data_IF_733611514569
#
_entry.id   IF_733611514569
#
_cell.length_a   1.000
_cell.length_b   1.000
_cell.length_c   1.000
_cell.angle_alpha   90.00
_cell.angle_beta   90.00
_cell.angle_gamma   90.00
#
_symmetry.space_group_name_H-M   'P 1'
#
loop_
_entity.id
_entity.type
_entity.pdbx_description
1 polymer ?
#
# COMPACT_ATOMS: atom_id res chain seq x y z
N UNK A 1 -23.26 33.54 1.59
CA UNK A 1 -21.47 32.77 1.27
C UNK A 1 -22.27 31.64 1.71
N UNK A 2 -22.29 30.85 3.05
CA UNK A 2 -22.24 29.93 3.55
C UNK A 2 -23.35 29.22 3.14
N UNK A 3 -24.27 29.47 3.33
CA UNK A 3 -25.62 28.74 2.76
C UNK A 3 -25.61 28.64 1.08
N UNK A 4 -24.82 29.31 0.23
CA UNK A 4 -24.61 28.70 -1.21
C UNK A 4 -23.94 28.30 -1.35
N UNK A 5 -22.61 28.18 -0.73
CA UNK A 5 -21.95 26.21 -0.58
C UNK A 5 -22.54 25.03 -0.23
N UNK A 6 -23.11 25.32 0.85
CA UNK A 6 -23.92 24.62 1.58
C UNK A 6 -24.69 23.54 0.30
N UNK A 7 -25.58 24.38 -0.07
CA UNK A 7 -26.34 23.80 -1.75
C UNK A 7 -25.93 23.62 -2.46
N UNK A 8 -24.96 23.81 -3.12
CA UNK A 8 -23.76 23.30 -3.53
C UNK A 8 -23.05 21.75 -3.64
N UNK A 9 -22.86 21.95 -2.42
CA UNK A 9 -21.79 20.58 -1.79
C UNK A 9 -23.30 19.54 -1.70
N UNK A 10 -24.69 19.82 -1.07
CA UNK A 10 -25.69 19.20 -0.79
C UNK A 10 -25.64 18.46 -2.09
N UNK A 11 -26.24 19.04 -3.18
CA UNK A 11 -26.18 19.22 -4.72
C UNK A 11 -25.32 17.90 -5.05
N UNK A 12 -23.59 17.78 -5.32
CA UNK A 12 -22.85 17.18 -5.42
C UNK A 12 -22.61 15.96 -4.26
N UNK A 13 -23.15 15.79 -3.00
CA UNK A 13 -23.36 14.91 -2.27
C UNK A 13 -24.21 13.89 -2.29
N UNK A 14 -25.44 14.46 -3.04
CA UNK A 14 -26.95 13.53 -3.67
C UNK A 14 -26.02 12.82 -5.18
N UNK A 15 -25.73 13.71 -5.97
CA UNK A 15 -25.20 13.45 -7.05
C UNK A 15 -24.07 12.20 -6.84
N UNK A 16 -23.23 12.11 -6.17
CA UNK A 16 -22.22 10.63 -5.88
C UNK A 16 -22.97 9.63 -5.13
N UNK A 17 -23.95 9.91 -4.01
CA UNK A 17 -25.50 8.96 -3.68
C UNK A 17 -26.16 7.98 -4.73
N UNK A 18 -26.32 9.19 -5.99
CA UNK A 18 -27.39 8.67 -7.07
C UNK A 18 -26.57 7.88 -8.15
N UNK A 19 -25.21 8.37 -7.83
CA UNK A 19 -23.97 7.23 -8.39
C UNK A 19 -24.06 6.46 -8.36
N UNK A 20 -24.48 5.69 -7.42
CA UNK A 20 -23.85 5.10 -6.32
C UNK A 20 -22.29 4.51 -6.00
N UNK A 21 -21.88 5.66 -5.54
CA UNK A 21 -20.20 5.80 -5.43
C UNK A 21 -19.64 6.29 -3.89
N UNK A 22 -21.26 6.56 -3.09
CA UNK A 22 -21.09 7.15 -2.29
C UNK A 22 -20.17 6.31 -1.40
N UNK A 23 -19.25 6.64 -0.44
CA UNK A 23 -18.54 5.86 0.31
C UNK A 23 -19.20 5.66 2.13
N UNK A 24 -19.94 4.80 2.29
CA UNK A 24 -20.67 4.28 3.79
C UNK A 24 -19.16 3.06 4.82
N UNK A 25 -19.62 3.94 5.84
CA UNK A 25 -18.13 3.49 6.54
C UNK A 25 -18.99 2.49 7.33
N UNK A 26 -18.11 1.54 7.61
CA UNK A 26 -18.65 0.43 8.87
C UNK A 26 -17.53 0.34 9.74
N UNK A 27 -18.73 0.40 10.63
CA UNK A 27 -18.02 0.44 12.12
C UNK A 27 -17.21 -0.82 12.77
N UNK A 28 -16.26 -1.38 12.86
CA UNK A 28 -15.23 -2.10 13.75
C UNK A 28 -15.06 -2.17 15.12
N UNK A 29 -15.19 -3.13 16.22
CA UNK A 29 -15.62 -3.07 17.39
C UNK A 29 -14.72 -3.75 18.44
N UNK A 30 -14.29 -4.66 17.73
CA UNK A 30 -13.03 -5.80 17.97
C UNK A 30 -11.28 -4.98 17.21
N UNK A 31 -10.70 -5.71 17.69
CA UNK A 31 -9.59 -5.80 17.74
C UNK A 31 -8.75 -6.16 15.77
N UNK A 32 -8.61 -5.68 15.30
CA UNK A 32 -8.17 -5.79 13.63
C UNK A 32 -7.89 -6.91 13.72
N UNK A 33 -8.26 -8.41 12.87
CA UNK A 33 -8.08 -9.95 12.81
C UNK A 33 -8.79 -10.47 11.47
N UNK A 34 -7.97 -11.78 11.42
CA UNK A 34 -9.49 -12.34 10.47
C UNK A 34 -10.64 -12.74 10.76
N UNK A 35 -10.74 -12.78 11.85
CA UNK A 35 -12.76 -12.54 12.31
C UNK A 35 -12.73 -10.76 13.12
N UNK A 36 -14.05 -10.58 12.83
CA UNK A 36 -13.82 -9.09 13.78
C UNK A 36 -15.65 -9.32 13.78
N UNK A 37 -15.86 -7.93 14.33
CA UNK A 37 -17.42 -7.71 14.83
C UNK A 37 -17.15 -6.27 13.89
N UNK A 38 -17.97 -6.43 12.89
CA UNK A 38 -18.58 -5.19 12.13
C UNK A 38 -19.77 -5.22 11.63
N UNK A 39 -20.35 -4.13 11.34
CA UNK A 39 -21.55 -3.44 11.21
C UNK A 39 -21.77 -2.36 10.62
N UNK A 40 -22.51 -2.00 10.17
CA UNK A 40 -23.04 -0.36 9.83
C UNK A 40 -22.91 0.85 11.22
N UNK A 41 -22.56 2.11 10.78
CA UNK A 41 -22.53 3.38 12.05
C UNK A 41 -23.72 3.51 12.79
N UNK A 42 -24.13 3.39 13.93
CA UNK A 42 -25.23 3.35 14.69
C UNK A 42 -26.58 2.33 15.04
N UNK A 43 -25.49 1.07 14.29
CA UNK A 43 -25.89 -0.32 14.42
C UNK A 43 -25.01 -1.49 15.12
N UNK A 44 -25.54 -2.54 15.38
CA UNK A 44 -24.60 -3.26 16.60
C UNK A 44 -24.46 -3.71 15.14
N UNK A 45 -23.05 -4.72 15.70
CA UNK A 45 -22.44 -5.37 14.49
C UNK A 45 -22.18 -6.91 14.99
N UNK A 46 -22.06 -7.31 13.53
CA UNK A 46 -22.01 -8.78 13.76
C UNK A 46 -20.88 -9.61 13.72
N UNK A 47 -20.23 -10.77 13.64
CA UNK A 47 -19.16 -11.70 14.01
C UNK A 47 -18.93 -11.71 12.21
N UNK A 48 -17.83 -11.36 11.88
CA UNK A 48 -17.39 -11.85 10.29
C UNK A 48 -16.22 -11.91 10.08
N UNK A 49 -15.85 -12.70 9.21
CA UNK A 49 -14.37 -13.06 8.24
C UNK A 49 -14.25 -11.78 7.65
N UNK A 50 -12.95 -11.18 7.62
CA UNK A 50 -12.62 -10.14 7.36
C UNK A 50 -11.54 -10.56 6.14
N UNK A 51 -12.01 -10.13 4.65
CA UNK A 51 -10.89 -9.93 3.55
C UNK A 51 -10.96 -8.79 3.22
N UNK A 52 -10.98 -7.79 3.68
CA UNK A 52 -10.60 -6.34 3.18
C UNK A 52 -9.25 -5.74 3.82
N UNK A 53 -8.96 -6.25 4.49
CA UNK A 53 -7.89 -5.07 5.71
C UNK A 53 -6.53 -5.98 5.58
N UNK A 54 -5.60 -4.85 4.98
CA UNK A 54 -3.98 -5.00 4.63
C UNK A 54 -3.16 -5.73 5.60
N UNK A 55 -3.89 -6.94 6.38
CA UNK A 55 -3.09 -7.13 7.42
C UNK A 55 -2.67 -8.72 6.93
N UNK A 56 -2.00 -8.46 6.24
CA UNK A 56 -1.35 -9.93 5.16
C UNK A 56 -0.41 -10.74 6.35
N UNK A 57 -0.05 -10.20 7.13
CA UNK A 57 0.80 -11.51 7.76
C UNK A 57 -0.01 -11.77 9.65
N UNK A 58 -0.92 -11.08 9.76
CA UNK A 58 -1.96 -11.13 10.79
C UNK A 58 -1.69 -10.86 11.36
N UNK A 59 -0.75 -9.99 11.99
CA UNK A 59 -0.05 -9.21 12.96
C UNK A 59 -0.58 -7.90 13.60
N UNK A 60 -1.57 -7.40 13.26
CA UNK A 60 -2.82 -6.23 13.65
C UNK A 60 -2.50 -6.55 14.79
N UNK A 61 -3.47 -7.70 15.89
CA UNK A 61 -4.16 -8.13 16.81
C UNK A 61 -2.58 -8.89 17.71
N UNK A 62 -1.27 -9.26 17.40
CA UNK A 62 -0.56 -9.84 17.44
C UNK A 62 -0.12 -9.55 19.00
N UNK A 63 -0.25 -10.37 19.99
CA UNK A 63 0.04 -10.10 21.75
C UNK A 63 1.22 -9.94 21.82
N UNK A 64 2.63 -10.06 20.72
CA UNK A 64 4.01 -9.91 21.21
C UNK A 64 4.33 -8.43 20.39
N UNK A 65 3.57 -7.83 19.41
CA UNK A 65 3.27 -6.45 19.39
C UNK A 65 2.64 -5.15 20.23
N UNK A 66 1.33 -5.77 20.71
CA UNK A 66 1.05 -5.12 21.84
C UNK A 66 1.61 -4.57 22.80
N UNK A 67 2.34 -6.46 23.50
CA UNK A 67 3.34 -6.11 24.62
C UNK A 67 4.25 -4.88 24.32
N UNK A 68 4.74 -5.01 23.53
CA UNK A 68 6.15 -4.04 22.99
C UNK A 68 5.37 -2.77 23.04
N UNK A 69 4.32 -2.77 22.04
CA UNK A 69 3.43 -0.78 22.59
C UNK A 69 3.52 -0.39 24.08
N UNK A 70 2.85 -1.66 24.65
CA UNK A 70 2.94 -1.03 26.10
C UNK A 70 3.76 -0.83 26.67
N UNK A 71 4.72 -1.33 26.64
CA UNK A 71 6.03 -1.60 26.92
C UNK A 71 6.40 -0.12 26.74
N UNK A 72 6.47 0.40 25.66
CA UNK A 72 7.26 1.86 25.31
C UNK A 72 6.61 2.57 25.60
N UNK A 73 5.06 3.02 25.69
CA UNK A 73 3.59 3.18 26.54
C UNK A 73 4.81 3.97 28.10
N UNK A 74 4.80 2.87 28.72
CA UNK A 74 5.61 2.92 30.52
C UNK A 74 6.84 3.34 30.47
N UNK A 75 7.75 3.20 29.30
CA UNK A 75 9.09 3.81 29.21
C UNK A 75 9.22 4.87 28.65
N UNK A 76 8.47 5.42 27.52
CA UNK A 76 8.61 6.59 26.86
C UNK A 76 7.69 7.13 26.78
N UNK A 77 6.66 7.00 26.81
CA UNK A 77 5.36 8.20 27.09
C UNK A 77 4.93 7.67 26.12
N UNK A 78 3.80 8.75 25.70
CA UNK A 78 2.57 8.72 24.85
C UNK A 78 3.26 9.19 23.41
N UNK A 79 3.22 10.07 23.70
CA UNK A 79 3.79 10.61 22.10
C UNK A 79 4.94 12.03 22.68
N UNK A 80 6.16 12.35 21.18
CA UNK A 80 7.11 12.72 21.14
C UNK A 80 6.40 14.71 21.36
N UNK A 81 5.28 15.18 21.15
CA UNK A 81 5.36 16.58 20.79
C UNK A 81 6.00 17.31 20.01
N UNK A 82 6.78 17.19 19.23
CA UNK A 82 7.78 17.51 17.98
C UNK A 82 8.38 16.69 17.15
N UNK A 83 9.00 17.50 16.24
CA UNK A 83 9.33 17.02 14.68
C UNK A 83 10.86 16.44 15.32
N UNK A 84 11.50 15.82 14.45
CA UNK A 84 12.42 14.56 14.54
C UNK A 84 13.89 15.77 15.02
N UNK A 85 13.83 16.97 13.98
CA UNK A 85 15.42 18.06 14.26
C UNK A 85 15.26 18.54 15.70
N UNK A 86 13.83 18.77 15.93
CA UNK A 86 13.98 19.78 17.22
C UNK A 86 13.98 19.29 18.52
N UNK A 87 13.46 18.15 19.07
CA UNK A 87 13.36 17.57 20.63
C UNK A 87 12.64 16.28 19.55
N UNK A 88 12.35 15.55 18.70
CA UNK A 88 11.75 14.40 18.99
C UNK A 88 11.90 13.41 18.40
N UNK A 89 13.51 13.04 18.54
CA UNK A 89 14.01 11.93 17.67
C UNK A 89 14.39 11.10 19.38
N UNK A 90 14.12 10.15 19.42
CA UNK A 90 14.60 8.88 20.51
C UNK A 90 15.15 7.54 19.68
N UNK A 91 16.15 6.88 20.78
CA UNK A 91 16.54 6.05 20.23
C UNK A 91 15.75 4.92 19.40
N UNK A 92 15.00 4.57 19.98
CA UNK A 92 13.98 3.97 19.44
C UNK A 92 13.40 4.03 17.31
N UNK A 93 13.66 5.42 17.29
CA UNK A 93 13.69 6.05 16.07
C UNK A 93 14.75 5.38 15.27
N UNK A 94 16.14 5.63 15.83
CA UNK A 94 17.16 5.18 15.45
C UNK A 94 17.63 3.63 15.01
N UNK A 95 17.13 3.02 15.78
CA UNK A 95 17.28 1.57 16.13
C UNK A 95 15.81 0.84 15.25
N UNK A 96 14.89 1.42 14.50
CA UNK A 96 14.27 0.86 13.52
C UNK A 96 14.19 1.69 12.11
N UNK A 97 15.48 2.79 12.14
CA UNK A 97 15.86 3.52 10.69
C UNK A 97 17.24 2.03 10.30
N UNK A 98 18.05 1.98 11.59
CA UNK A 98 18.71 0.67 11.30
C UNK A 98 18.34 -0.22 11.05
N UNK A 99 17.37 -0.90 11.86
CA UNK A 99 16.80 -1.88 11.05
C UNK A 99 16.19 -3.13 10.37
N UNK A 100 15.79 -1.33 9.82
CA UNK A 100 15.20 -1.82 8.11
C UNK A 100 16.39 -1.52 7.45
N UNK A 101 17.18 -0.71 7.57
CA UNK A 101 18.33 -0.60 6.75
C UNK A 101 19.07 -1.84 6.25
N UNK A 102 19.60 -2.65 7.54
CA UNK A 102 19.60 -4.25 7.75
C UNK A 102 18.83 -4.86 6.99
N UNK A 103 17.29 -4.90 7.29
CA UNK A 103 16.56 -5.99 6.17
C UNK A 103 16.15 -5.89 4.97
N UNK A 104 16.19 -4.21 4.21
CA UNK A 104 16.27 -3.94 3.00
C UNK A 104 17.67 -4.11 2.63
N UNK A 105 19.10 -4.19 3.34
CA UNK A 105 19.96 -4.40 2.13
C UNK A 105 20.60 -2.98 1.94
N UNK A 106 19.67 -2.05 2.17
CA UNK A 106 20.04 -0.23 2.08
C UNK A 106 20.62 0.34 2.82
N UNK A 107 21.63 1.57 2.61
CA UNK A 107 22.14 2.32 3.19
C UNK A 107 21.79 2.91 4.45
N UNK A 108 21.10 3.63 4.11
CA UNK A 108 20.06 4.51 5.57
C UNK A 108 19.04 4.28 5.16
N UNK A 109 17.73 4.58 6.61
CA UNK A 109 16.98 4.82 6.34
C UNK A 109 16.04 6.50 6.73
N UNK A 110 14.71 6.57 6.65
CA UNK A 110 13.93 7.83 7.60
C UNK A 110 13.14 7.50 7.46
N UNK A 111 12.27 7.71 8.66
CA UNK A 111 11.37 7.34 8.91
C UNK A 111 9.69 8.59 8.78
N UNK A 112 8.81 8.57 8.49
CA UNK A 112 7.52 9.09 8.35
C UNK A 112 6.38 8.97 9.28
N UNK A 113 5.57 10.25 9.56
CA UNK A 113 4.06 9.36 10.14
C UNK A 113 3.06 8.41 9.25
N UNK A 114 3.73 8.69 7.87
CA UNK A 114 2.82 7.44 6.91
C UNK A 114 3.99 7.28 5.67
N UNK A 115 3.56 6.35 4.62
CA UNK A 115 4.07 6.21 3.80
C UNK A 115 3.31 7.75 2.67
N UNK A 116 2.43 7.83 2.96
CA UNK A 116 1.77 9.37 2.04
C UNK A 116 2.73 10.06 2.65
N UNK A 117 2.88 10.52 3.83
CA UNK A 117 4.24 11.44 4.15
C UNK A 117 5.83 11.21 3.11
N UNK A 118 6.03 10.22 3.31
CA UNK A 118 7.10 9.67 3.37
C UNK A 118 7.60 9.98 0.94
N UNK A 119 6.32 9.24 0.37
CA UNK A 119 6.14 9.47 -0.71
C UNK A 119 6.19 11.01 -1.08
N UNK A 120 5.30 11.55 -0.41
CA UNK A 120 5.91 12.97 -0.63
C UNK A 120 6.49 14.02 -0.16
N UNK A 121 7.80 13.71 0.36
CA UNK A 121 8.76 13.97 1.36
C UNK A 121 9.86 13.76 0.26
N UNK A 122 10.12 12.96 -1.04
CA UNK A 122 10.97 12.17 -1.97
C UNK A 122 11.31 13.75 -2.79
N UNK A 123 10.27 13.92 -3.45
CA UNK A 123 10.61 14.38 -4.67
C UNK A 123 11.04 16.07 -4.78
N UNK A 124 10.28 17.02 -4.14
CA UNK A 124 10.49 18.33 -4.21
C UNK A 124 12.01 18.70 -4.17
N UNK A 125 12.74 17.88 -3.39
CA UNK A 125 14.14 18.26 -2.25
C UNK A 125 14.78 17.77 -3.40
N UNK A 126 14.70 16.29 -4.06
CA UNK A 126 15.69 15.96 -4.77
C UNK A 126 15.45 16.18 -6.33
N UNK A 127 14.45 16.78 -7.14
CA UNK A 127 14.30 16.65 -8.06
C UNK A 127 13.37 17.93 -8.48
N UNK A 128 14.23 19.02 -9.10
CA UNK A 128 13.86 20.48 -9.82
C UNK A 128 13.44 20.83 -10.88
N UNK A 129 13.98 21.45 -12.02
CA UNK A 129 13.26 22.24 -13.36
C UNK A 129 14.03 21.54 -14.03
N UNK A 130 15.19 21.29 -13.61
CA UNK A 130 16.40 20.45 -14.62
C UNK A 130 16.20 19.25 -14.99
N UNK A 131 15.56 18.19 -13.96
CA UNK A 131 15.30 16.86 -13.87
C UNK A 131 13.97 16.15 -14.18
N UNK A 132 13.61 15.09 -14.21
CA UNK A 132 12.44 14.36 -15.35
C UNK A 132 12.58 13.42 -14.13
N UNK A 133 11.12 12.98 -13.93
CA UNK A 133 10.32 11.96 -13.33
C UNK A 133 9.37 11.25 -13.84
N UNK A 134 9.75 9.83 -14.75
CA UNK A 134 8.77 9.06 -15.15
C UNK A 134 7.89 8.32 -14.55
N UNK A 135 6.56 8.13 -14.09
CA UNK A 135 5.90 7.37 -13.42
C UNK A 135 4.86 6.65 -14.11
N UNK A 136 4.82 5.45 -13.57
CA UNK A 136 3.60 4.18 -13.94
C UNK A 136 2.43 4.90 -13.78
N UNK A 137 1.36 4.62 -14.55
CA UNK A 137 0.45 5.09 -14.71
C UNK A 137 -1.07 5.07 -13.89
N UNK A 138 -0.51 3.87 -13.03
CA UNK A 138 -1.29 3.47 -12.02
C UNK A 138 -0.75 3.16 -10.42
N UNK A 139 0.07 3.97 -10.51
CA UNK A 139 1.34 4.56 -9.09
C UNK A 139 0.20 4.68 -8.16
N UNK A 140 0.16 4.69 -6.46
CA UNK A 140 -0.51 5.06 -5.58
C UNK A 140 -0.75 6.49 -5.57
N UNK A 141 -1.61 7.35 -5.38
CA UNK A 141 -2.06 8.47 -5.14
C UNK A 141 -0.94 9.62 -4.73
N UNK A 142 -0.53 8.94 -3.41
CA UNK A 142 0.58 9.58 -2.66
C UNK A 142 2.02 9.73 -3.76
N UNK A 143 2.45 9.03 -4.74
CA UNK A 143 3.32 9.27 -5.53
C UNK A 143 3.26 10.32 -6.58
N UNK A 144 1.52 10.06 -7.03
CA UNK A 144 1.23 10.87 -7.82
C UNK A 144 0.75 12.87 -7.15
N UNK A 145 1.00 12.92 -6.22
CA UNK A 145 0.62 13.87 -5.34
C UNK A 145 1.98 14.05 -4.97
N UNK A 146 2.99 13.77 -4.66
CA UNK A 146 4.61 13.45 -4.01
C UNK A 146 4.97 14.20 -5.60
N UNK A 147 4.73 13.96 -6.62
CA UNK A 147 5.59 14.17 -7.79
C UNK A 147 4.97 15.39 -8.18
N UNK A 148 3.74 16.00 -7.96
CA UNK A 148 2.94 16.77 -8.32
C UNK A 148 3.78 18.21 -7.41
N UNK A 149 4.36 17.87 -6.17
CA UNK A 149 4.73 19.23 -5.92
C UNK A 149 6.18 19.40 -6.25
N UNK A 150 7.30 18.51 -7.08
CA UNK A 150 7.92 18.93 -7.59
C UNK A 150 7.83 19.74 -9.04
N UNK A 151 9.09 20.49 -9.60
CA UNK A 151 9.24 21.16 -10.26
C UNK A 151 9.61 20.44 -11.53
N UNK A 152 10.06 19.33 -11.48
CA UNK A 152 10.62 18.47 -12.81
C UNK A 152 10.19 18.74 -13.71
N UNK A 153 10.47 18.08 -14.68
CA UNK A 153 9.08 17.41 -15.98
C UNK A 153 8.69 16.04 -15.80
N UNK A 154 7.70 15.39 -15.85
CA UNK A 154 6.92 14.93 -15.73
C UNK A 154 6.40 13.92 -16.77
N UNK A 155 6.64 13.08 -17.13
CA UNK A 155 6.54 12.00 -17.86
C UNK A 155 5.45 10.93 -17.15
N UNK A 156 4.80 10.13 -18.46
CA UNK A 156 4.18 8.41 -17.54
C UNK A 156 3.96 7.87 -18.62
N UNK A 157 3.98 6.42 -18.02
CA UNK A 157 3.97 5.24 -19.21
C UNK A 157 2.70 4.29 -18.63
N UNK A 158 2.09 3.83 -19.34
CA UNK A 158 1.21 2.82 -19.64
C UNK A 158 1.47 1.60 -18.22
N UNK A 159 0.71 1.74 -17.41
CA UNK A 159 1.24 0.35 -16.41
C UNK A 159 1.63 -0.98 -16.79
N UNK A 160 2.94 -1.11 -16.49
CA UNK A 160 3.92 -2.28 -16.38
C UNK A 160 4.62 -1.79 -17.85
N UNK A 161 4.32 -1.08 -19.25
CA UNK A 161 4.50 -1.69 -20.62
C UNK A 161 5.92 -0.94 -20.27
N UNK A 162 6.83 -1.74 -20.66
CA UNK A 162 8.58 -1.48 -20.62
C UNK A 162 9.07 -0.42 -22.37
N UNK A 163 8.11 -0.70 -23.19
CA UNK A 163 8.15 -0.25 -24.21
C UNK A 163 8.10 1.07 -24.31
N UNK A 164 6.59 1.45 -23.11
CA UNK A 164 6.57 3.16 -23.54
C UNK A 164 6.94 3.40 -22.70
N UNK A 165 7.87 2.79 -21.20
CA UNK A 165 8.48 3.47 -20.38
C UNK A 165 9.99 3.67 -21.30
N UNK A 166 10.65 3.03 -22.33
CA UNK A 166 11.50 3.38 -23.19
C UNK A 166 10.90 4.79 -23.85
N UNK A 167 10.35 4.73 -24.31
CA UNK A 167 10.18 6.03 -25.62
C UNK A 167 9.57 7.24 -24.34
N UNK A 168 9.17 7.19 -23.01
CA UNK A 168 9.37 8.28 -22.01
C UNK A 168 10.77 8.74 -21.54
N UNK A 169 12.07 7.54 -21.48
CA UNK A 169 12.86 7.84 -21.46
C UNK A 169 13.67 8.86 -22.55
N UNK A 170 13.56 7.99 -23.45
CA UNK A 170 13.92 8.96 -25.02
C UNK A 170 13.39 10.01 -24.65
N UNK A 171 12.28 10.69 -24.56
CA UNK A 171 11.44 11.97 -24.56
C UNK A 171 12.24 13.07 -23.03
N UNK A 172 12.43 11.99 -21.97
CA UNK A 172 13.55 12.95 -21.10
C UNK A 172 14.71 12.89 -21.78
N UNK A 173 15.57 12.08 -22.43
CA UNK A 173 16.73 12.23 -22.89
C UNK A 173 17.03 13.28 -23.98
N UNK A 174 15.86 14.05 -24.69
CA UNK A 174 15.74 14.81 -25.42
C UNK A 174 14.86 16.51 -24.87
N UNK A 175 14.92 16.38 -23.23
CA UNK A 175 14.85 17.67 -22.74
C UNK A 175 16.15 18.76 -23.30
N UNK A 176 15.95 19.85 -22.85
CA UNK A 176 16.35 21.31 -22.93
C UNK A 176 17.38 21.17 -24.12
N UNK A 177 16.85 21.04 -25.15
CA UNK A 177 17.49 21.52 -26.12
C UNK A 177 18.69 20.23 -27.00
N UNK A 178 18.05 18.93 -26.56
CA UNK A 178 18.69 17.57 -26.65
C UNK A 178 20.16 17.79 -25.52
N UNK A 179 20.14 18.13 -24.44
CA UNK A 179 20.94 17.87 -23.11
C UNK A 179 20.57 17.04 -22.84
N UNK A 180 19.42 16.80 -22.20
CA UNK A 180 18.88 15.73 -21.46
C UNK A 180 18.23 16.39 -20.77
N UNK A 181 17.31 15.73 -19.36
CA UNK A 181 17.54 15.97 -17.90
C UNK A 181 18.85 15.63 -17.15
N UNK A 182 18.92 16.80 -16.02
CA UNK A 182 20.00 16.61 -15.43
C UNK A 182 20.13 15.43 -14.38
N UNK A 183 19.25 14.69 -14.03
CA UNK A 183 18.66 13.64 -13.50
C UNK A 183 17.43 13.20 -13.50
N UNK A 184 17.45 11.75 -14.25
CA UNK A 184 15.85 11.11 -14.40
C UNK A 184 15.58 10.07 -13.39
N UNK A 185 14.11 9.92 -12.87
CA UNK A 185 14.02 8.94 -11.91
C UNK A 185 12.53 8.00 -12.54
N UNK A 186 12.97 6.91 -12.54
CA UNK A 186 11.79 5.45 -13.04
C UNK A 186 11.00 6.00 -11.52
N UNK A 187 9.80 5.65 -11.74
CA UNK A 187 8.84 5.45 -10.30
C UNK A 187 8.04 4.76 -10.37
N UNK A 188 7.74 3.68 -9.83
CA UNK A 188 6.79 2.09 -9.47
C UNK A 188 6.00 1.86 -8.58
N UNK A 189 5.20 1.58 -8.21
CA UNK A 189 4.82 0.47 -7.14
C UNK A 189 5.34 -0.74 -7.35
N UNK A 190 5.42 -1.53 -6.44
CA UNK A 190 6.23 -2.67 -6.43
C UNK A 190 5.17 -3.41 -6.65
N UNK A 191 3.77 -3.64 -6.00
CA UNK A 191 2.63 -4.53 -6.54
C UNK A 191 1.50 -3.25 -6.45
N UNK A 192 0.46 -2.93 -7.72
CA UNK A 192 -0.14 -2.00 -7.69
C UNK A 192 -1.72 -3.07 -6.80
N UNK A 193 -1.94 -2.06 -5.67
CA UNK A 193 -3.11 -2.27 -4.73
C UNK A 193 -4.50 -2.41 -5.44
N UNK A 194 -4.57 -2.60 -6.48
CA UNK A 194 -6.13 -2.89 -7.40
C UNK A 194 -6.06 -4.08 -7.98
N UNK A 195 -4.50 -4.33 -8.16
CA UNK A 195 -5.10 -5.55 -9.53
C UNK A 195 -4.03 -6.83 -8.58
N UNK A 196 -3.18 -6.04 -7.86
CA UNK A 196 -2.44 -7.46 -7.34
C UNK A 196 -0.95 -7.77 -8.33
N UNK A 197 -1.07 -6.99 -9.29
CA UNK A 197 0.37 -6.78 -10.44
C UNK A 197 1.53 -6.60 -9.94
N UNK A 198 2.53 -7.21 -10.08
CA UNK A 198 4.11 -7.04 -9.83
C UNK A 198 4.69 -6.14 -11.22
N UNK A 199 5.11 -4.95 -10.60
CA UNK A 199 5.94 -4.26 -11.43
C UNK A 199 7.17 -5.10 -12.32
N UNK A 200 7.40 -4.91 -13.62
CA UNK A 200 8.56 -5.84 -14.01
C UNK A 200 9.88 -4.99 -13.78
N UNK A 201 10.29 -5.17 -12.32
CA UNK A 201 11.36 -4.51 -12.19
C UNK A 201 12.86 -4.66 -12.78
N UNK A 202 12.95 -6.03 -13.36
CA UNK A 202 14.03 -6.42 -13.81
C UNK A 202 14.24 -5.69 -15.06
N UNK A 203 13.16 -5.38 -16.68
CA UNK A 203 13.56 -4.48 -17.46
C UNK A 203 13.00 -3.62 -17.51
N UNK A 204 12.46 -2.48 -15.82
CA UNK A 204 12.59 -1.23 -15.94
C UNK A 204 14.25 -1.29 -15.07
N UNK A 205 15.01 -1.94 -13.88
CA UNK A 205 16.21 -1.90 -14.37
C UNK A 205 17.13 -1.36 -15.28
N UNK A 206 16.75 -2.37 -16.27
CA UNK A 206 17.55 -2.43 -17.53
C UNK A 206 17.60 -0.96 -18.32
N UNK A 207 16.36 -0.71 -18.27
CA UNK A 207 15.74 0.97 -19.10
C UNK A 207 17.02 1.46 -17.62
N UNK A 208 16.54 1.31 -16.78
CA UNK A 208 17.21 2.59 -15.95
C UNK A 208 18.74 2.47 -16.32
N UNK A 209 19.16 1.16 -16.32
CA UNK A 209 21.04 1.40 -16.33
C UNK A 209 21.30 1.96 -17.96
N UNK A 210 20.62 1.47 -18.89
CA UNK A 210 20.43 2.13 -20.01
C UNK A 210 20.85 3.48 -20.41
N UNK A 211 19.92 4.38 -19.55
CA UNK A 211 18.93 5.58 -19.86
C UNK A 211 20.26 6.21 -18.53
N UNK A 212 20.70 5.89 -17.97
CA UNK A 212 21.46 6.39 -16.51
C UNK A 212 20.41 7.24 -15.57
N UNK A 213 19.02 6.34 -15.47
CA UNK A 213 18.36 7.01 -14.51
C UNK A 213 18.42 5.82 -13.35
N UNK A 214 17.91 7.20 -11.98
CA UNK A 214 17.36 6.58 -10.64
C UNK A 214 16.20 5.40 -10.83
N UNK A 215 16.07 4.14 -9.79
CA UNK A 215 14.59 3.69 -9.76
C UNK A 215 14.23 3.86 -8.41
N UNK A 216 12.81 4.05 -7.99
CA UNK A 216 12.23 4.51 -7.35
C UNK A 216 11.07 3.12 -7.12
N UNK A 217 10.98 2.53 -6.25
CA UNK A 217 9.37 1.61 -5.72
C UNK A 217 9.25 1.88 -4.30
N UNK A 218 7.74 2.09 -4.60
CA UNK A 218 6.95 2.00 -3.41
C UNK A 218 6.45 0.36 -3.18
N UNK A 219 7.02 -0.12 -1.96
CA UNK A 219 6.43 -1.76 -2.05
C UNK A 219 5.72 -1.39 -0.49
N UNK A 220 4.57 -0.79 -0.39
CA UNK A 220 3.61 -0.99 0.30
C UNK A 220 3.24 -2.40 0.67
N UNK A 221 2.76 -2.53 -0.49
CA UNK A 221 1.86 -4.30 -0.54
C UNK A 221 3.11 -5.41 -0.66
N UNK A 222 4.08 -5.09 -0.31
CA UNK A 222 5.12 -6.54 -0.98
C UNK A 222 6.02 -6.85 0.94
N UNK A 223 6.65 -5.40 1.01
CA UNK A 223 7.55 -5.32 2.44
C UNK A 223 6.65 -6.36 3.52
N UNK A 224 7.62 -7.37 3.93
CA UNK A 224 6.96 -8.00 5.34
C UNK A 224 6.62 -9.31 4.84
N UNK A 225 6.72 -9.29 3.51
CA UNK A 225 6.36 -11.31 2.47
C UNK A 225 6.56 -11.70 1.26
N UNK A 226 6.62 -10.77 0.49
CA UNK A 226 7.29 -10.72 -0.76
C UNK A 226 8.70 -10.89 -0.80
N UNK A 227 9.47 -11.96 -1.07
CA UNK A 227 10.58 -12.65 -1.62
C UNK A 227 11.41 -13.52 -0.20
N UNK A 228 12.30 -14.16 -0.25
CA UNK A 228 12.76 -15.23 0.14
C UNK A 228 12.90 -14.55 2.23
N UNK A 229 13.21 -13.72 2.53
CA UNK A 229 13.35 -12.92 3.24
C UNK A 229 12.11 -11.83 4.24
N UNK A 230 11.36 -11.66 2.93
CA UNK A 230 10.15 -10.83 3.40
C UNK A 230 10.50 -9.55 2.65
N UNK A 231 11.80 -8.65 2.10
CA UNK A 231 12.17 -8.11 1.91
C UNK A 231 11.46 -6.95 0.84
N UNK A 232 10.34 -7.53 0.00
CA UNK A 232 9.93 -6.98 -0.88
C UNK A 232 10.08 -7.26 -2.25
N UNK A 233 9.21 -6.57 -3.44
CA UNK A 233 9.60 -6.89 -4.60
C UNK A 233 10.53 -7.13 -5.60
N UNK A 234 11.84 -5.85 -4.69
CA UNK A 234 13.34 -6.00 -5.44
C UNK A 234 14.18 -6.83 -4.94
N UNK A 235 13.63 -8.04 -3.67
CA UNK A 235 13.86 -8.90 -3.40
C UNK A 235 13.65 -10.68 -4.05
N UNK A 236 12.18 -10.47 -4.39
CA UNK A 236 11.56 -10.83 -5.27
C UNK A 236 12.54 -11.78 -6.25
N UNK A 237 12.77 -10.30 -7.04
CA UNK A 237 13.20 -10.29 -8.84
C UNK A 237 14.50 -10.03 -8.59
N UNK A 238 15.23 -10.11 -7.49
CA UNK A 238 16.85 -10.37 -7.52
C UNK A 238 17.80 -9.06 -7.61
N UNK A 239 16.70 -7.87 -7.64
CA UNK A 239 17.37 -6.84 -8.43
C UNK A 239 17.59 -5.65 -7.07
N UNK A 240 17.29 -5.70 -5.83
CA UNK A 240 17.51 -5.03 -4.65
C UNK A 240 18.96 -4.00 -4.62
N UNK A 241 19.75 -4.15 -5.19
CA UNK A 241 21.36 -3.66 -5.49
C UNK A 241 21.09 -2.64 -6.70
N UNK A 242 19.85 -2.76 -7.45
CA UNK A 242 19.69 -1.82 -8.47
C UNK A 242 18.12 -1.02 -8.78
N UNK A 243 17.94 -0.95 -6.82
CA UNK A 243 16.71 0.30 -6.45
C UNK A 243 18.14 1.39 -5.75
N UNK A 244 17.23 2.50 -6.13
CA UNK A 244 18.49 3.14 -5.17
C UNK A 244 17.42 3.82 -4.53
N UNK A 245 15.91 3.87 -4.52
CA UNK A 245 15.31 4.38 -3.48
C UNK A 245 13.74 3.51 -2.90
N UNK A 246 13.62 3.51 -2.08
CA UNK A 246 12.43 2.28 -1.06
C UNK A 246 11.99 3.31 -0.66
N UNK A 247 10.65 3.16 -0.80
CA UNK A 247 9.28 3.49 0.43
C UNK A 247 8.32 2.39 0.80
N UNK A 248 7.62 2.41 1.72
CA UNK A 248 7.03 1.23 2.41
C UNK A 248 6.51 1.79 3.56
N UNK A 249 5.15 1.04 4.12
CA UNK A 249 4.53 1.50 5.51
C UNK A 249 4.28 0.43 6.27
N UNK A 250 4.73 0.59 7.45
CA UNK A 250 4.17 -0.06 8.91
C UNK A 250 2.57 -0.09 8.81
N UNK A 251 1.94 0.36 8.55
CA UNK A 251 0.65 0.21 8.37
C UNK A 251 -0.25 -1.30 7.49
N UNK A 252 0.52 -2.16 6.84
CA UNK A 252 0.38 -3.23 6.50
C UNK A 252 0.83 -4.90 7.09
N UNK A 253 1.32 -4.98 6.69
CA UNK A 253 2.29 -6.44 6.80
C UNK A 253 3.18 -5.90 8.22
N UNK A 254 3.66 -4.79 8.27
CA UNK A 254 4.66 -4.51 9.10
C UNK A 254 4.34 -4.26 10.72
N UNK A 255 2.81 -4.78 11.12
CA UNK A 255 1.68 -4.41 12.03
C UNK A 255 0.93 -3.95 12.16
N UNK A 256 0.52 -2.77 10.86
CA UNK A 256 -0.82 -2.87 10.34
C UNK A 256 -1.48 -0.73 11.30
N UNK A 257 -0.45 -0.42 12.26
CA UNK A 257 -0.77 0.69 12.63
C UNK A 257 -0.61 1.60 11.61
N UNK A 258 0.27 2.69 11.68
CA UNK A 258 0.68 3.60 11.26
C UNK A 258 2.27 4.10 10.84
N UNK A 259 2.83 4.90 10.18
CA UNK A 259 4.01 5.11 9.80
C UNK A 259 4.51 4.38 8.32
N UNK A 260 5.39 5.24 7.76
CA UNK A 260 5.97 4.59 6.49
C UNK A 260 7.67 5.08 6.57
N UNK A 261 8.42 4.80 5.52
CA UNK A 261 9.71 4.95 5.81
C UNK A 261 10.42 5.31 4.39
N UNK A 262 11.67 5.90 3.66
CA UNK A 262 12.08 6.20 2.69
C UNK A 262 13.68 5.57 3.16
N UNK A 263 14.07 4.23 2.37
CA UNK A 263 15.09 3.88 2.39
C UNK A 263 16.02 3.86 1.15
N UNK A 264 17.09 3.44 1.06
CA UNK A 264 18.34 3.98 -0.29
C UNK A 264 19.41 4.13 0.54
N UNK A 265 20.05 4.69 -1.14
CA UNK A 265 21.15 5.81 -0.56
C UNK A 265 21.54 6.77 0.23
N UNK A 266 22.41 6.46 1.12
CA UNK A 266 22.32 7.12 2.59
C UNK A 266 22.94 9.08 1.92
N UNK A 267 22.60 9.27 1.20
CA UNK A 267 22.71 10.77 0.36
C UNK A 267 21.63 11.53 0.05
N UNK A 268 20.75 10.29 -0.55
CA UNK A 268 19.24 10.54 -0.75
C UNK A 268 18.82 10.75 0.88
N UNK A 269 18.97 10.45 1.53
CA UNK A 269 18.15 9.90 2.92
C UNK A 269 18.52 11.10 3.75
N UNK A 270 19.94 11.49 3.10
CA UNK A 270 20.43 12.41 4.34
C UNK A 270 20.02 14.03 3.47
N UNK A 271 19.62 14.14 2.52
CA UNK A 271 18.89 15.22 1.67
C UNK A 271 17.68 14.83 2.07
N UNK A 272 17.00 14.03 2.10
CA UNK A 272 15.34 14.26 2.73
C UNK A 272 15.33 14.49 4.23
N UNK A 273 15.86 14.08 5.20
CA UNK A 273 16.57 14.62 6.51
C UNK A 273 16.18 16.30 6.40
N UNK A 274 17.20 17.11 5.74
CA UNK A 274 17.44 18.24 5.75
C UNK A 274 16.34 19.13 4.77
N UNK A 275 15.33 18.61 3.79
CA UNK A 275 14.80 18.91 2.91
C UNK A 275 13.27 18.70 2.86
N UNK A 276 12.67 17.39 3.39
CA UNK A 276 11.46 17.07 3.38
C UNK A 276 11.12 17.62 4.09
N UNK A 277 10.07 18.34 3.53
CA UNK A 277 8.51 18.61 4.67
C UNK A 277 7.90 17.86 5.07
N UNK A 278 7.72 16.92 4.75
CA UNK A 278 6.59 16.36 5.68
C UNK A 278 7.49 15.50 7.11
N UNK A 279 8.91 15.67 6.64
CA UNK A 279 10.04 14.81 7.61
C UNK A 279 9.99 16.10 8.87
N UNK A 280 10.64 17.63 8.49
CA UNK A 280 10.42 18.22 9.03
C UNK A 280 9.76 19.40 9.95
N UNK A 281 8.15 19.17 9.25
CA UNK A 281 6.88 19.85 9.96
C UNK A 281 5.66 19.03 10.49
N UNK A 282 5.97 17.31 10.44
CA UNK A 282 5.36 16.55 10.96
C UNK A 282 5.68 16.06 12.01
N UNK A 283 5.03 15.06 13.15
CA UNK A 283 5.49 14.91 14.52
C UNK A 283 5.80 13.51 14.59
N UNK A 284 7.06 13.61 14.63
CA UNK A 284 7.25 12.05 15.43
C UNK A 284 6.74 10.99 15.37
N UNK A 285 6.82 9.86 14.75
CA UNK A 285 6.38 8.78 15.14
C UNK A 285 6.17 8.34 16.67
N UNK A 286 5.54 8.12 16.81
CA UNK A 286 4.85 7.57 18.37
C UNK A 286 5.93 6.82 19.03
N UNK A 287 6.28 6.48 19.60
CA UNK A 287 7.26 5.62 20.57
C UNK A 287 6.88 3.78 20.47
N UNK A 288 5.17 3.65 20.79
CA UNK A 288 4.57 3.02 20.75
C UNK A 288 4.68 1.83 19.57
N UNK A 289 4.68 2.77 18.22
CA UNK A 289 4.34 2.24 16.98
C UNK A 289 5.64 1.77 17.01
N UNK A 290 6.56 2.63 16.87
CA UNK A 290 8.21 2.73 16.50
C UNK A 290 8.30 0.92 17.83
N UNK A 291 8.66 0.90 18.53
CA UNK A 291 8.38 -0.16 19.39
C UNK A 291 7.96 -1.73 18.92
N UNK A 292 6.60 -1.42 18.29
CA UNK A 292 5.82 -2.53 17.94
C UNK A 292 6.50 -2.62 16.53
N UNK A 293 6.65 -1.83 15.84
CA UNK A 293 7.24 -2.02 14.16
C UNK A 293 8.68 -3.00 14.43
N UNK A 294 9.50 -2.54 15.14
CA UNK A 294 10.79 -3.22 15.37
C UNK A 294 10.76 -4.72 15.94
N UNK A 295 9.74 -5.11 16.40
CA UNK A 295 8.68 -6.17 16.94
C UNK A 295 8.05 -7.14 15.62
N UNK A 296 7.77 -6.31 14.98
CA UNK A 296 7.31 -6.78 13.93
C UNK A 296 7.73 -7.17 12.93
N UNK A 297 9.09 -6.62 12.60
CA UNK A 297 10.19 -6.36 11.68
C UNK A 297 11.27 -8.00 12.24
N UNK A 298 11.49 -7.91 13.20
CA UNK A 298 12.18 -8.94 13.92
C UNK A 298 11.40 -10.70 13.51
N UNK A 299 9.64 -10.88 13.83
CA UNK A 299 8.74 -11.43 13.85
C UNK A 299 8.76 -12.35 11.73
N UNK A 300 8.93 -11.14 11.37
CA UNK A 300 9.16 -11.23 9.88
C UNK A 300 10.07 -11.55 9.38
N UNK A 301 11.32 -11.22 10.30
CA UNK A 301 12.86 -12.08 9.38
C UNK A 301 12.86 -13.27 10.21
N UNK A 302 12.30 -13.45 11.17
CA UNK A 302 12.28 -15.04 12.15
C UNK A 302 11.22 -15.94 11.43
N UNK A 303 10.33 -15.81 10.75
CA UNK A 303 8.68 -16.77 10.31
C UNK A 303 8.69 -16.40 8.79
N UNK A 304 9.22 -17.48 8.35
CA UNK A 304 9.10 -18.24 6.73
C UNK A 304 7.97 -18.73 6.93
N UNK A 305 7.15 -19.60 7.89
CA UNK A 305 5.50 -19.85 7.89
C UNK A 305 4.73 -18.97 7.66
N UNK A 306 4.87 -17.80 7.86
CA UNK A 306 3.45 -16.91 8.03
C UNK A 306 3.74 -16.71 6.49
N UNK A 307 4.80 -16.15 6.24
CA UNK A 307 4.44 -15.88 4.13
C UNK A 307 3.90 -17.09 3.53
N UNK A 308 5.00 -18.11 3.74
CA UNK A 308 4.40 -19.69 3.60
C UNK A 308 2.81 -20.21 3.71
N UNK A 309 2.33 -19.23 4.67
CA UNK A 309 0.79 -19.51 4.69
C UNK A 309 0.01 -18.32 4.00
N UNK A 310 0.50 -17.20 4.05
CA UNK A 310 -0.07 -16.60 2.98
C UNK A 310 -0.41 -16.76 1.91
N UNK A 311 0.87 -17.18 1.31
CA UNK A 311 1.01 -17.63 0.04
C UNK A 311 -0.22 -18.96 -0.83
N UNK A 312 -0.06 -20.17 0.56
CA UNK A 312 -1.15 -21.12 0.47
C UNK A 312 -2.57 -20.50 0.40
N UNK A 313 -2.92 -19.30 1.35
CA UNK A 313 -4.60 -19.13 0.96
C UNK A 313 -4.37 -19.04 0.14
N UNK A 314 -3.32 -17.98 -0.20
CA UNK A 314 -3.77 -17.05 -1.88
C UNK A 314 -4.05 -18.21 -3.02
N UNK A 315 -3.22 -19.14 -3.19
CA UNK A 315 -3.46 -20.48 -4.24
C UNK A 315 -4.97 -20.73 -3.87
N UNK A 316 -4.84 -21.40 -2.87
CA UNK A 316 -5.88 -21.93 -2.38
C UNK A 316 -7.57 -21.36 -2.34
N UNK A 317 -7.57 -19.82 -2.15
CA UNK A 317 -8.58 -19.20 -2.47
C UNK A 317 -8.60 -19.20 -3.90
N UNK A 318 -7.88 -18.82 -4.90
CA UNK A 318 -7.32 -18.55 -6.43
C UNK A 318 -8.59 -19.80 -7.04
N UNK A 319 -7.65 -21.28 -6.82
CA UNK A 319 -8.14 -22.26 -7.40
C UNK A 319 -9.52 -22.27 -7.28
N UNK A 320 -10.23 -22.37 -5.76
CA UNK A 320 -11.23 -22.60 -5.45
C UNK A 320 -12.53 -21.60 -6.19
N UNK A 321 -12.08 -20.50 -5.96
CA UNK A 321 -12.75 -19.54 -6.58
C UNK A 321 -13.25 -19.94 -8.51
N UNK A 322 -11.83 -20.25 -9.23
CA UNK A 322 -11.63 -20.39 -10.49
C UNK A 322 -12.83 -21.60 -10.67
N UNK A 323 -12.89 -22.96 -9.52
CA UNK A 323 -13.66 -24.03 -9.82
C UNK A 323 -15.37 -23.42 -9.96
N UNK A 324 -15.23 -22.57 -8.93
CA UNK A 324 -16.80 -21.75 -9.07
C UNK A 324 -17.28 -20.86 -10.20
N UNK A 325 -16.20 -20.93 -10.86
CA UNK A 325 -16.59 -20.41 -12.22
C UNK A 325 -16.48 -18.43 -11.82
N UNK A 326 -15.95 -18.21 -11.06
CA UNK A 326 -15.41 -16.32 -10.97
C UNK A 326 -13.93 -16.22 -11.68
N UNK A 327 -14.23 -14.93 -12.52
CA UNK A 327 -13.48 -14.50 -13.00
C UNK A 327 -12.64 -13.51 -12.02
N UNK A 328 -11.31 -14.17 -12.43
CA UNK A 328 -10.01 -13.21 -11.19
C UNK A 328 -9.05 -12.72 -12.50
N UNK A 329 -8.20 -11.57 -11.65
CA UNK A 329 -7.23 -11.11 -12.87
C UNK A 329 -6.11 -11.81 -12.39
N UNK A 330 -5.11 -12.17 -12.89
CA UNK A 330 -4.24 -13.05 -13.25
C UNK A 330 -2.69 -12.35 -11.85
N UNK A 331 -2.29 -13.43 -11.16
CA UNK A 331 -1.20 -13.20 -10.38
C UNK A 331 -1.08 -13.78 -9.33
N UNK A 332 -0.12 -14.11 -8.77
CA UNK A 332 0.67 -14.73 -7.55
C UNK A 332 0.60 -14.00 -5.82
N UNK A 333 0.28 -12.91 -6.10
CA UNK A 333 0.18 -11.66 -5.17
C UNK A 333 -1.15 -12.45 -4.28
N UNK A 334 -1.10 -11.57 -2.67
CA UNK A 334 -2.46 -12.04 -1.69
C UNK A 334 -3.66 -11.06 -2.16
N UNK A 335 -3.61 -9.99 -3.03
CA UNK A 335 -4.33 -9.22 -3.37
C UNK A 335 -5.33 -10.32 -4.80
N UNK A 336 -6.53 -10.68 -4.40
CA UNK A 336 -6.96 -11.49 -5.17
C UNK A 336 -7.96 -10.47 -5.85
N UNK A 337 -8.26 -9.69 -6.95
CA UNK A 337 -9.28 -9.36 -7.72
C UNK A 337 -10.57 -9.71 -8.11
N UNK A 338 -11.48 -9.93 -7.98
CA UNK A 338 -13.23 -11.00 -8.51
C UNK A 338 -13.47 -9.83 -9.23
N UNK A 339 -13.54 -9.94 -10.27
CA UNK A 339 -14.30 -9.21 -11.25
C UNK A 339 -15.32 -9.42 -11.53
N UNK A 340 -16.05 -8.29 -11.64
CA UNK A 340 -17.97 -8.22 -11.98
C UNK A 340 -18.07 -7.16 -13.15
N UNK A 341 -17.18 -6.20 -13.48
CA UNK A 341 -17.33 -5.44 -14.87
C UNK A 341 -18.59 -4.16 -14.21
N UNK A 342 -19.46 -4.51 -13.87
CA UNK A 342 -20.60 -3.48 -13.05
C UNK A 342 -20.42 -3.28 -11.63
N UNK A 343 -20.33 -1.75 -11.74
CA UNK A 343 -19.94 -1.19 -10.15
C UNK A 343 -21.47 -1.40 -9.50
N UNK A 344 -22.42 -1.49 -9.63
CA UNK A 344 -23.76 -1.99 -9.05
C UNK A 344 -24.25 -3.43 -8.73
N UNK A 345 -23.39 -4.45 -9.42
CA UNK A 345 -23.46 -5.86 -9.05
C UNK A 345 -22.32 -5.56 -8.07
N UNK A 346 -21.81 -5.29 -8.56
CA UNK A 346 -20.75 -5.40 -7.19
C UNK A 346 -20.74 -4.94 -6.33
N UNK A 347 -21.10 -4.08 -5.90
CA UNK A 347 -21.44 -3.18 -4.67
C UNK A 347 -22.64 -4.19 -3.93
N UNK A 348 -23.82 -4.82 -4.85
CA UNK A 348 -24.93 -5.79 -4.32
C UNK A 348 -24.40 -6.95 -3.83
N UNK A 349 -23.21 -7.55 -4.88
CA UNK A 349 -22.31 -8.47 -4.21
C UNK A 349 -21.67 -8.46 -2.77
N UNK A 350 -21.39 -7.53 -3.21
CA UNK A 350 -20.04 -7.22 -1.03
C UNK A 350 -21.66 -6.34 -0.21
N UNK A 351 -22.23 -6.10 -0.30
CA UNK A 351 -23.79 -6.01 0.23
C UNK A 351 -24.33 -7.43 1.29
N UNK A 352 -24.06 -8.74 0.02
CA UNK A 352 -24.95 -10.08 0.29
C UNK A 352 -23.78 -10.51 0.92
N UNK A 353 -23.03 -10.14 0.63
CA UNK A 353 -21.41 -11.47 1.21
C UNK A 353 -21.11 -10.95 2.77
N UNK A 354 -21.65 -9.84 3.03
CA UNK A 354 -22.14 -8.74 4.76
C UNK A 354 -22.56 -10.12 5.62
N UNK A 355 -24.06 -10.32 4.93
CA UNK A 355 -25.30 -11.07 5.13
C UNK A 355 -24.58 -12.46 5.25
N UNK A 356 -24.20 -12.98 4.61
CA UNK A 356 -23.24 -14.41 4.71
C UNK A 356 -21.78 -14.56 5.64
N UNK A 357 -22.00 -13.46 6.27
CA UNK A 357 -20.74 -13.21 7.62
C UNK A 357 -19.54 -13.34 7.06
N UNK A 358 -19.24 -12.72 5.60
CA UNK A 358 -17.49 -12.24 5.01
C UNK A 358 -17.81 -10.45 4.90
N UNK A 359 -17.11 -10.00 5.16
CA UNK A 359 -16.51 -8.32 4.69
C UNK A 359 -15.71 -8.42 3.59
N UNK A 360 -16.26 -8.16 2.73
CA UNK A 360 -15.28 -7.36 1.51
C UNK A 360 -15.70 -6.00 0.92
N UNK A 361 -15.34 -5.07 0.15
CA UNK A 361 -15.52 -4.19 -0.24
C UNK A 361 -14.97 -4.40 -2.21
N UNK A 362 -16.30 -3.53 -2.42
CA UNK A 362 -16.37 -3.52 -3.70
C UNK A 362 -15.35 -2.07 -4.45
N UNK A 363 -14.77 -2.24 -5.71
CA UNK A 363 -14.27 -1.26 -6.45
C UNK A 363 -14.64 -0.18 -7.27
N UNK A 364 -14.74 0.63 -8.24
CA UNK A 364 -15.35 0.98 -8.93
C UNK A 364 -14.66 2.35 -9.06
N UNK A 365 -15.35 2.89 -10.54
CA UNK A 365 -14.54 4.32 -11.08
C UNK A 365 -15.23 5.16 -9.81
N UNK A 366 -14.11 6.28 -9.46
CA UNK A 366 -12.64 6.42 -10.36
C UNK A 366 -11.33 5.36 -9.55
N UNK A 367 -11.90 4.78 -8.73
CA UNK A 367 -10.88 3.82 -8.08
C UNK A 367 -10.30 2.98 -9.08
N UNK A 368 -10.93 2.04 -10.14
CA UNK A 368 -11.18 1.52 -11.12
C UNK A 368 -11.59 2.00 -12.27
N UNK A 369 -11.04 1.45 -13.38
CA UNK A 369 -11.77 1.85 -15.03
C UNK A 369 -13.00 1.67 -15.12
N UNK A 370 -13.70 2.26 -15.70
CA UNK A 370 -15.18 2.24 -16.10
C UNK A 370 -15.09 0.93 -16.55
N UNK A 371 -16.08 0.23 -16.07
CA UNK A 371 -16.51 -1.24 -16.44
C UNK A 371 -15.34 -2.27 -15.94
N UNK A 372 -14.96 -2.21 -15.37
CA UNK A 372 -13.66 -2.97 -14.00
C UNK A 372 -14.03 -2.94 -12.80
N UNK A 373 -15.08 -3.20 -12.51
CA UNK A 373 -15.58 -3.13 -11.20
C UNK A 373 -15.15 -4.32 -10.57
N UNK A 374 -14.57 -4.54 -9.16
CA UNK A 374 -14.60 -5.96 -8.87
C UNK A 374 -15.12 -5.57 -7.42
N UNK A 375 -14.61 -6.59 -6.41
CA UNK A 375 -14.56 -7.22 -5.14
C UNK A 375 -12.99 -7.26 -4.63
N UNK A 376 -12.10 -6.59 -4.16
CA UNK A 376 -10.73 -6.93 -3.69
C UNK A 376 -10.71 -7.87 -2.60
N UNK A 377 -10.19 -8.66 -2.48
CA UNK A 377 -10.22 -9.92 -1.54
C UNK A 377 -8.48 -9.57 -0.92
N UNK A 378 -8.39 -9.62 0.10
CA UNK A 378 -6.75 -9.26 0.84
C UNK A 378 -6.97 -10.51 1.91
N UNK A 379 -5.96 -11.38 1.04
CA UNK A 379 -5.55 -12.95 2.09
C UNK A 379 -4.67 -12.72 3.38
N UNK A 380 -5.01 -13.15 4.61
CA UNK A 380 -4.12 -12.99 5.27
C UNK A 380 -3.49 -14.70 6.04
N UNK A 381 -2.26 -14.13 6.71
CA UNK A 381 -1.95 -15.46 7.17
C UNK A 381 -2.77 -15.85 8.41
N UNK A 382 -3.60 -14.82 8.97
CA UNK A 382 -4.64 -14.99 10.12
C UNK A 382 -5.73 -16.09 9.55
N UNK A 383 -6.08 -16.03 7.94
CA UNK A 383 -7.04 -16.91 7.88
C UNK A 383 -6.61 -18.53 7.75
N UNK A 384 -7.93 -18.98 8.08
CA UNK A 384 -7.53 -20.38 8.03
C UNK A 384 -8.18 -20.77 6.55
N UNK A 385 -8.11 -22.62 6.50
CA UNK A 385 -8.56 -23.01 5.48
C UNK A 385 -9.78 -23.09 4.93
N UNK A 386 -10.44 -23.59 6.61
CA UNK A 386 -11.94 -23.22 6.34
C UNK A 386 -12.55 -22.31 6.34
N UNK A 387 -12.04 -20.78 6.58
CA UNK A 387 -12.21 -19.72 6.77
C UNK A 387 -12.18 -19.25 5.03
N UNK A 388 -11.28 -19.74 4.30
CA UNK A 388 -11.22 -19.49 2.60
C UNK A 388 -12.63 -20.07 2.15
N UNK A 389 -12.51 -21.43 2.88
CA UNK A 389 -13.64 -22.11 1.92
C UNK A 389 -15.13 -21.64 2.47
N UNK A 390 -15.05 -21.07 3.61
CA UNK A 390 -16.26 -20.25 3.74
C UNK A 390 -16.27 -18.99 3.23
N UNK A 391 -15.23 -18.08 3.14
CA UNK A 391 -15.63 -17.09 1.95
C UNK A 391 -16.37 -17.57 0.55
N UNK A 392 -15.69 -18.27 -0.41
CA UNK A 392 -15.93 -19.14 -1.41
C UNK A 392 -17.61 -19.39 -1.08
N UNK A 393 -18.04 -19.82 -0.25
CA UNK A 393 -19.21 -20.43 -0.04
C UNK A 393 -20.25 -19.16 -0.11
N UNK A 394 -19.55 -18.22 0.39
CA UNK A 394 -20.45 -16.95 0.70
C UNK A 394 -20.42 -15.92 -1.10
N UNK A 395 -19.22 -16.19 -1.30
CA UNK A 395 -19.41 -15.61 -2.86
C UNK A 395 -19.99 -16.28 -3.69
N UNK A 396 -20.50 -17.79 -3.78
CA UNK A 396 -21.18 -18.51 -4.58
C UNK A 396 -23.08 -18.04 -3.68
N UNK A 397 -23.12 -18.12 -2.89
CA UNK A 397 -24.74 -17.78 -2.26
C UNK A 397 -24.98 -16.18 -2.58
N UNK A 398 -23.85 -15.20 -2.54
CA UNK A 398 -24.59 -14.07 -2.83
C UNK A 398 -24.48 -13.63 -4.39
N UNK A 399 -23.95 -14.50 -5.06
CA UNK A 399 -23.80 -14.38 -6.56
C UNK A 399 -25.12 -15.13 -6.64
N UNK A 400 -25.67 -16.21 -6.21
CA UNK A 400 -27.10 -16.45 -6.66
C UNK A 400 -27.79 -15.48 -6.60
N UNK A 401 -28.03 -15.22 -5.00
CA UNK A 401 -29.35 -14.57 -4.48
C UNK A 401 -28.85 -12.94 -5.37
N UNK A 402 -28.53 -12.47 -5.74
CA UNK A 402 -28.26 -10.97 -6.35
C UNK A 402 -28.47 -11.23 -8.06
N UNK A 403 -28.19 -12.32 -8.17
CA UNK A 403 -28.60 -12.78 -9.98
C UNK A 403 -30.12 -13.24 -9.85
N UNK A 404 -30.53 -13.87 -8.82
CA UNK A 404 -32.37 -14.22 -8.71
C UNK A 404 -33.44 -12.83 -8.53
N UNK A 405 -32.29 -12.35 -7.98
CA UNK A 405 -33.37 -11.04 -7.96
C UNK A 405 -33.55 -9.58 -8.66
#
# INVERSE_FOLDING_TARGET
>A
MYTDLKDQLTAELDEIERAGTFKHERVISTAQSGRITAGPVGRDGAEVLNFCANNYLGLADDERLVASAKRALDERGFGMASVRFICGTQDLHLELEQALSAFLGTEDTILFSSCFDANGAVFEPLFGKEDAIISDALNHASLIDGIRLSKAARFRYANADLDDLRTQLEAAAALHDGRGARRTVIVTDGVFSMDGYLAPLPGICDLADEFGALVMVDDSHAVGFMGESGAGTPEHFGVSDRVDIFTGTFGKALGGASGGYVSGRREIVAMLRQKGRPYLFSNSLAPSITAATLTALQLVEGSAELRATLFRNAELFRARMGEEGFELLPGEHAIVPVMFGDAALAARIADAMLDQGVYVTAFSYPVVPKGQARIRVQLSAAHTEEDIEAAVRAFVAAREAVLAG
#
